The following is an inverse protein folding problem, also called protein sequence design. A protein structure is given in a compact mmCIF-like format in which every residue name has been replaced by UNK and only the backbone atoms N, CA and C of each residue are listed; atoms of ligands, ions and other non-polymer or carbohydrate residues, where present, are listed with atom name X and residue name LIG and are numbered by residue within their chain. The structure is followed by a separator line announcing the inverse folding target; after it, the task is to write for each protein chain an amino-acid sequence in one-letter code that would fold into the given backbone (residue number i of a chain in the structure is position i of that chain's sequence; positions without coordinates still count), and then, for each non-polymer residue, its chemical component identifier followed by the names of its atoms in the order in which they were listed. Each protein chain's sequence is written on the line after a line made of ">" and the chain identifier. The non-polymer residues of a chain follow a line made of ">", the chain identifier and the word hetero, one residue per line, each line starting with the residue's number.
data_IF_687063975198
#
_entry.id   IF_687063975198
#
_cell.length_a   1.000
_cell.length_b   1.000
_cell.length_c   1.000
_cell.angle_alpha   90.00
_cell.angle_beta   90.00
_cell.angle_gamma   90.00
#
_symmetry.space_group_name_H-M   'P 1'
#
loop_
_entity.id
_entity.type
_entity.pdbx_description
1 polymer ?
#
# COMPACT_ATOMS: atom_id res chain seq x y z
N UNK A 1 19.97 1.78 -4.32
CA UNK A 1 20.22 2.74 -3.00
C UNK A 1 19.50 3.16 -3.35
N UNK A 2 18.55 3.00 -2.16
CA UNK A 2 17.02 3.28 -1.85
C UNK A 2 17.27 4.87 -1.19
N UNK A 3 18.18 5.71 -0.93
CA UNK A 3 18.69 6.48 0.01
C UNK A 3 17.55 7.74 -0.27
N UNK A 4 17.08 8.27 -1.56
CA UNK A 4 15.72 9.20 -1.41
C UNK A 4 14.55 8.84 -1.21
N UNK A 5 14.57 7.72 -1.22
CA UNK A 5 12.70 7.16 -0.82
C UNK A 5 12.51 7.18 0.81
N UNK A 6 13.80 6.52 1.40
CA UNK A 6 13.69 6.50 2.98
C UNK A 6 13.37 7.90 3.70
N UNK A 7 13.78 8.89 3.24
CA UNK A 7 13.16 10.30 3.47
C UNK A 7 11.89 10.21 3.53
N UNK A 8 10.99 9.88 3.29
CA UNK A 8 9.20 9.88 3.25
C UNK A 8 8.75 8.55 3.44
N UNK A 9 9.06 7.62 3.11
CA UNK A 9 8.73 6.15 3.33
C UNK A 9 9.70 5.03 4.63
N UNK A 10 10.90 5.68 5.24
CA UNK A 10 11.35 5.43 6.12
C UNK A 10 12.37 4.66 5.90
N UNK A 11 13.67 4.04 6.43
CA UNK A 11 14.93 3.67 5.72
C UNK A 11 14.52 2.37 5.68
N UNK A 12 13.82 1.88 6.37
CA UNK A 12 13.39 0.43 6.77
C UNK A 12 12.03 0.41 5.79
N UNK A 13 11.79 0.85 5.05
CA UNK A 13 10.71 0.74 4.27
C UNK A 13 9.13 1.05 5.33
N UNK A 14 9.26 1.24 6.43
CA UNK A 14 8.33 1.82 7.41
C UNK A 14 8.34 3.38 7.76
N UNK A 15 7.25 3.90 7.43
CA UNK A 15 7.06 5.77 7.23
C UNK A 15 6.51 6.02 9.07
N UNK A 16 6.61 6.93 9.47
CA UNK A 16 6.21 7.51 10.91
C UNK A 16 5.37 8.63 10.41
N UNK A 17 5.90 9.08 9.02
CA UNK A 17 4.54 10.50 8.51
C UNK A 17 3.43 10.20 8.28
N UNK A 18 2.63 11.08 9.05
CA UNK A 18 1.21 10.83 8.13
C UNK A 18 1.19 10.81 6.39
N UNK A 19 -0.34 10.05 5.85
CA UNK A 19 -0.19 9.69 4.95
C UNK A 19 0.81 8.99 3.68
N UNK A 20 1.47 8.94 4.44
CA UNK A 20 2.82 8.53 3.25
C UNK A 20 2.88 6.46 3.78
N UNK A 21 2.50 5.87 2.76
CA UNK A 21 2.54 4.17 2.67
C UNK A 21 3.75 3.95 3.25
N UNK A 22 3.73 2.64 4.19
CA UNK A 22 4.52 1.32 4.63
C UNK A 22 5.11 0.95 3.02
N UNK A 23 6.28 0.77 2.76
CA UNK A 23 6.95 -0.04 1.44
C UNK A 23 7.46 -1.43 2.17
N UNK A 24 7.55 -1.82 3.39
CA UNK A 24 8.39 -2.93 3.82
C UNK A 24 7.14 -4.15 3.45
N UNK A 25 8.11 -5.04 3.59
CA UNK A 25 7.00 -6.23 2.59
C UNK A 25 5.73 -6.20 1.99
N UNK A 26 5.92 -4.87 1.13
CA UNK A 26 4.75 -5.06 0.12
C UNK A 26 5.10 -6.00 -1.14
N UNK A 27 3.99 -6.37 -1.74
CA UNK A 27 4.16 -7.26 -2.89
C UNK A 27 4.91 -6.99 -4.12
N UNK A 28 6.16 -7.68 -4.51
CA UNK A 28 6.68 -6.90 -5.55
C UNK A 28 6.28 -6.49 -6.85
N UNK A 29 4.86 -7.19 -7.06
CA UNK A 29 4.41 -7.23 -9.16
C UNK A 29 3.40 -5.63 -8.33
N UNK A 30 3.36 -5.37 -7.41
CA UNK A 30 2.42 -4.40 -6.69
C UNK A 30 3.11 -3.32 -6.57
N UNK A 31 4.00 -3.17 -5.83
CA UNK A 31 4.95 -1.77 -5.47
C UNK A 31 5.42 -1.62 -6.80
N UNK A 32 5.74 -2.89 -8.12
CA UNK A 32 6.94 -2.43 -9.19
C UNK A 32 5.25 -1.90 -10.42
N UNK A 33 4.19 -2.24 -10.16
CA UNK A 33 2.91 -1.79 -11.16
C UNK A 33 2.17 -0.38 -10.35
N UNK A 34 2.89 0.30 -8.99
CA UNK A 34 2.45 1.17 -8.87
C UNK A 34 3.04 2.43 -8.98
N UNK A 35 4.65 1.18 -8.75
CA UNK A 35 6.03 2.85 -9.28
C UNK A 35 5.89 3.17 -10.93
N UNK A 36 5.46 2.08 -11.53
CA UNK A 36 5.10 2.61 -13.46
C UNK A 36 3.79 3.43 -13.32
N UNK A 37 2.83 2.96 -12.50
CA UNK A 37 1.79 4.25 -13.17
C UNK A 37 2.13 5.65 -12.17
N UNK A 38 2.62 5.48 -11.47
CA UNK A 38 3.03 7.04 -10.82
C UNK A 38 3.97 7.63 -11.84
N UNK A 39 5.24 7.03 -12.28
CA UNK A 39 5.82 7.37 -13.30
C UNK A 39 5.62 7.71 -14.66
N UNK A 40 4.52 7.10 -14.90
CA UNK A 40 3.81 7.17 -16.55
C UNK A 40 2.34 7.91 -15.97
N UNK A 41 2.18 8.49 -14.75
CA UNK A 41 1.45 10.06 -14.89
C UNK A 41 -0.30 9.40 -14.49
N UNK A 42 -0.53 7.50 -14.70
CA UNK A 42 -1.69 6.97 -14.89
C UNK A 42 -2.43 6.92 -12.93
N UNK A 43 -1.14 7.20 -12.36
CA UNK A 43 -1.31 7.24 -10.84
C UNK A 43 -1.15 8.38 -10.59
N UNK A 44 -1.99 8.94 -9.96
CA UNK A 44 -1.24 10.83 -9.58
C UNK A 44 -1.21 10.31 -7.80
N UNK A 45 0.23 11.16 -7.96
CA UNK A 45 1.14 10.79 -6.71
C UNK A 45 1.45 12.66 -6.52
N UNK A 46 1.13 13.76 -6.07
CA UNK A 46 1.83 14.76 -5.84
C UNK A 46 3.22 14.74 -5.40
N UNK A 47 3.06 14.12 -4.61
CA UNK A 47 4.35 13.94 -3.67
C UNK A 47 5.89 13.12 -3.98
N UNK A 48 5.47 12.55 -4.87
CA UNK A 48 5.82 11.09 -5.95
C UNK A 48 6.99 12.27 -7.62
N UNK A 49 6.19 13.31 -7.74
CA UNK A 49 6.42 14.11 -8.82
C UNK A 49 7.82 14.07 -9.01
N UNK A 50 8.45 13.66 -10.07
CA UNK A 50 9.87 13.94 -10.69
C UNK A 50 10.51 13.31 -10.05
N UNK A 51 10.15 12.19 -8.84
CA UNK A 51 10.97 11.06 -8.26
C UNK A 51 11.66 10.32 -8.95
N UNK A 52 10.79 9.40 -10.18
CA UNK A 52 10.95 8.58 -10.84
C UNK A 52 10.98 8.88 -11.98
N UNK A 53 11.14 10.08 -12.39
CA UNK A 53 11.44 10.40 -14.05
C UNK A 53 13.12 9.96 -14.38
N UNK A 54 14.10 9.77 -13.97
CA UNK A 54 15.30 9.30 -14.13
C UNK A 54 15.49 7.95 -14.25
N UNK A 55 14.35 7.13 -13.50
CA UNK A 55 13.86 5.81 -13.10
C UNK A 55 14.10 4.57 -14.33
N UNK A 56 15.15 3.87 -14.64
CA UNK A 56 14.36 2.76 -15.28
C UNK A 56 13.38 1.95 -15.11
N UNK A 57 13.05 0.98 -15.93
CA UNK A 57 12.10 -0.29 -15.49
C UNK A 57 12.76 -0.97 -14.56
N UNK A 58 14.26 -1.30 -15.11
CA UNK A 58 14.90 -2.09 -14.04
C UNK A 58 15.21 -1.62 -12.52
N UNK A 59 15.61 0.13 -12.42
CA UNK A 59 15.57 -0.03 -10.85
C UNK A 59 14.03 -0.05 -10.55
N UNK A 60 12.78 0.67 -11.04
CA UNK A 60 11.70 -0.14 -10.29
C UNK A 60 11.67 -1.28 -9.90
N UNK A 61 12.10 -1.90 -10.49
CA UNK A 61 11.75 -3.55 -10.47
C UNK A 61 13.12 -3.99 -9.38
N UNK A 62 14.15 -3.68 -9.18
CA UNK A 62 14.78 -3.75 -7.87
C UNK A 62 14.14 -2.72 -7.22
N UNK A 63 13.71 -1.85 -6.98
CA UNK A 63 13.04 -1.16 -5.55
C UNK A 63 12.15 -1.64 -5.25
N UNK A 64 11.21 -2.51 -6.40
CA UNK A 64 10.19 -3.06 -5.68
C UNK A 64 10.27 -4.56 -4.91
N UNK A 65 11.86 -5.15 -5.63
CA UNK A 65 12.03 -6.28 -5.19
C UNK A 65 13.00 -6.04 -4.19
N UNK A 66 13.56 -5.04 -3.46
CA UNK A 66 14.40 -4.38 -2.25
C UNK A 66 13.05 -4.23 -1.27
N UNK A 67 12.07 -3.24 -1.40
CA UNK A 67 11.17 -3.20 -0.65
C UNK A 67 10.38 -4.81 0.28
N UNK A 68 9.92 -5.09 -1.06
CA UNK A 68 9.67 -6.74 -0.77
C UNK A 68 10.41 -7.56 0.20
N UNK A 69 11.43 -7.73 0.23
CA UNK A 69 12.20 -7.88 0.88
C UNK A 69 12.59 -7.77 2.40
N UNK A 70 12.17 -6.50 2.79
CA UNK A 70 11.80 -5.93 3.87
C UNK A 70 10.82 -6.79 5.11
N UNK A 71 11.21 -6.29 6.09
CA UNK A 71 10.39 -6.83 7.17
C UNK A 71 8.99 -6.45 7.39
N UNK A 72 7.74 -6.53 6.93
CA UNK A 72 6.75 -5.76 7.24
C UNK A 72 6.29 -4.79 8.53
N UNK A 73 6.02 -3.96 8.59
CA UNK A 73 5.28 -3.06 9.33
C UNK A 73 4.23 -4.21 10.27
N UNK A 74 4.26 -4.39 11.64
CA UNK A 74 3.13 -4.48 11.98
C UNK A 74 2.13 -3.24 13.37
N UNK A 75 1.20 -3.37 12.31
CA UNK A 75 0.29 -2.45 13.39
C UNK A 75 -0.62 -2.82 14.38
N UNK A 76 -1.13 -2.13 15.57
CA UNK A 76 -1.94 -2.94 16.69
C UNK A 76 -3.09 -1.45 16.31
N UNK A 77 -4.09 -1.68 16.10
CA UNK A 77 -4.75 -0.17 16.46
C UNK A 77 -5.18 -0.40 17.43
N UNK A 78 -5.45 0.98 18.29
CA UNK A 78 -6.47 1.32 19.36
C UNK A 78 -7.51 1.89 19.12
N UNK A 79 -8.79 1.43 18.49
CA UNK A 79 -9.64 2.40 18.52
C UNK A 79 -10.99 1.49 18.40
N UNK A 80 -12.07 2.52 19.32
CA UNK A 80 -13.78 1.48 19.36
C UNK A 80 -14.39 0.87 18.39
N UNK A 81 -13.60 1.05 17.06
CA UNK A 81 -14.75 0.96 16.26
C UNK A 81 -13.15 -0.58 15.41
N UNK A 82 -12.93 -1.18 16.07
CA UNK A 82 -11.65 -1.92 15.94
C UNK A 82 -13.08 -3.15 15.31
N UNK A 83 -13.75 -3.96 16.33
CA UNK A 83 -14.87 -4.52 15.86
C UNK A 83 -15.50 -4.69 14.63
N UNK A 84 -16.10 -3.44 14.58
CA UNK A 84 -16.63 -3.35 13.05
C UNK A 84 -15.52 -3.15 11.93
N UNK A 85 -14.39 -2.67 12.21
CA UNK A 85 -13.23 -2.93 11.02
C UNK A 85 -13.19 -4.59 10.65
N UNK A 86 -12.92 -5.02 11.69
CA UNK A 86 -12.34 -6.64 11.76
C UNK A 86 -14.09 -7.36 10.87
N UNK A 87 -14.98 -6.88 11.50
CA UNK A 87 -16.17 -7.52 11.17
C UNK A 87 -16.42 -7.40 9.48
N UNK A 88 -16.49 -5.92 8.73
CA UNK A 88 -15.90 -5.82 7.63
C UNK A 88 -14.80 -6.25 6.88
N UNK A 89 -14.06 -6.52 7.08
CA UNK A 89 -12.70 -6.87 6.66
C UNK A 89 -13.40 -8.48 6.42
N UNK A 90 -13.51 -9.38 7.39
CA UNK A 90 -13.85 -10.50 7.42
C UNK A 90 -14.97 -11.00 6.39
N UNK A 91 -16.27 -10.12 6.54
CA UNK A 91 -17.59 -10.37 6.24
C UNK A 91 -17.87 -9.48 5.09
N UNK A 92 -17.25 -8.70 4.71
CA UNK A 92 -18.00 -7.43 3.51
C UNK A 92 -19.23 -6.81 4.40
N UNK A 93 -19.87 -6.27 3.10
CA UNK A 93 -21.10 -5.71 3.57
C UNK A 93 -22.14 -5.69 2.81
N UNK A 94 -22.79 -6.91 2.56
CA UNK A 94 -23.58 -7.34 1.46
C UNK A 94 -24.41 -7.04 1.05
N UNK A 95 -25.36 -6.13 2.08
CA UNK A 95 -26.41 -5.02 1.92
C UNK A 95 -26.17 -4.24 1.17
N UNK A 96 -24.28 -3.54 1.10
CA UNK A 96 -23.72 -2.66 0.20
C UNK A 96 -23.60 -3.07 -0.99
N UNK A 97 -23.24 -4.25 -1.49
CA UNK A 97 -22.71 -4.85 -1.92
C UNK A 97 -20.67 -5.26 -1.99
N UNK A 98 -20.82 -4.72 -0.85
CA UNK A 98 -19.04 -5.04 -0.40
C UNK A 98 -18.64 -6.50 -0.21
N UNK A 99 -17.64 -6.86 -0.66
CA UNK A 99 -17.37 -8.14 -0.59
C UNK A 99 -16.38 -7.95 0.50
N UNK A 100 -16.06 -9.06 1.23
CA UNK A 100 -14.97 -9.03 2.45
C UNK A 100 -13.93 -9.15 1.28
N UNK A 101 -12.98 -7.81 2.27
CA UNK A 101 -11.59 -7.53 2.05
C UNK A 101 -10.31 -8.79 1.94
N UNK A 102 -10.90 -9.60 2.57
CA UNK A 102 -9.99 -10.77 3.41
C UNK A 102 -9.89 -11.70 1.87
N UNK A 103 -10.87 -11.42 0.99
CA UNK A 103 -11.25 -12.48 -0.10
C UNK A 103 -9.78 -12.29 -1.00
N UNK A 104 -9.35 -10.99 -1.02
CA UNK A 104 -8.18 -10.60 -1.79
C UNK A 104 -7.00 -10.55 -0.93
N UNK A 105 -7.28 -9.75 0.01
CA UNK A 105 -5.80 -9.28 0.98
C UNK A 105 -5.29 -10.14 1.88
N UNK A 106 -6.30 -11.56 1.97
CA UNK A 106 -5.72 -12.47 3.20
C UNK A 106 -6.50 -12.45 4.25
N UNK A 107 -6.70 -13.51 5.06
CA UNK A 107 -7.25 -13.06 6.39
C UNK A 107 -6.54 -11.97 7.26
N UNK A 108 -5.19 -12.23 7.40
CA UNK A 108 -4.04 -11.00 8.05
C UNK A 108 -3.63 -10.06 7.34
N UNK A 109 -4.25 -9.46 5.98
CA UNK A 109 -4.01 -8.04 5.00
C UNK A 109 -2.91 -8.52 4.59
N UNK A 110 -2.28 -9.87 4.70
CA UNK A 110 -0.47 -9.85 4.10
C UNK A 110 -0.64 -9.95 2.37
N UNK A 111 -1.81 -9.67 1.72
CA UNK A 111 -2.05 -9.70 0.47
C UNK A 111 -1.76 -10.69 -0.22
N UNK A 112 -1.87 -10.46 -1.94
CA UNK A 112 -1.40 -11.80 -2.40
C UNK A 112 -0.58 -11.04 -3.68
N UNK A 113 0.92 -11.40 -3.51
CA UNK A 113 1.93 -10.73 -4.39
C UNK A 113 1.20 -10.79 -5.76
N UNK A 114 1.58 -12.29 -5.96
CA UNK A 114 1.01 -13.29 -7.17
C UNK A 114 0.22 -12.77 -7.91
N UNK A 115 -1.15 -12.73 -7.30
CA UNK A 115 -2.28 -12.01 -8.03
C UNK A 115 -2.37 -10.39 -8.31
N UNK A 116 -1.15 -9.62 -7.17
CA UNK A 116 -1.12 -8.51 -7.00
C UNK A 116 -2.04 -7.12 -6.46
N UNK A 117 -2.47 -8.24 -5.59
CA UNK A 117 -3.19 -7.71 -4.25
C UNK A 117 -2.32 -7.34 -3.04
N UNK A 118 -2.08 -5.83 -2.93
CA UNK A 118 -1.44 -5.24 -2.02
C UNK A 118 -1.62 -6.41 -0.68
N UNK A 119 -0.93 -5.77 0.36
CA UNK A 119 -0.58 -6.10 1.23
C UNK A 119 -1.20 -4.81 2.46
N UNK A 120 -2.02 -4.32 3.15
CA UNK A 120 -3.00 -3.57 3.81
C UNK A 120 -2.67 -3.74 5.51
N UNK A 121 -2.27 -4.68 5.89
CA UNK A 121 -1.90 -5.28 6.77
C UNK A 121 -0.69 -3.93 7.55
N UNK A 122 -0.72 -3.47 9.03
CA UNK A 122 0.12 -2.64 9.36
C UNK A 122 0.32 -1.48 8.08
N UNK A 123 -0.35 -1.10 7.71
CA UNK A 123 -0.22 0.15 7.05
C UNK A 123 -0.72 1.15 7.80
N UNK A 124 -0.34 2.43 7.87
CA UNK A 124 -1.32 3.96 8.39
C UNK A 124 -2.30 3.93 8.08
N UNK A 125 -3.66 4.18 9.38
CA UNK A 125 -4.73 4.15 8.74
C UNK A 125 -5.12 5.65 8.24
N UNK A 126 -4.37 6.63 8.40
CA UNK A 126 -4.85 7.78 7.46
C UNK A 126 -4.59 7.36 5.61
N UNK A 127 -2.92 6.99 5.48
CA UNK A 127 -3.10 6.33 4.02
C UNK A 127 -4.17 5.33 3.64
N UNK A 128 -4.38 4.23 4.50
CA UNK A 128 -5.76 3.28 4.23
C UNK A 128 -6.77 4.07 3.81
N UNK A 129 -7.53 5.33 4.61
CA UNK A 129 -8.44 6.05 4.70
C UNK A 129 -8.57 7.06 3.21
N UNK A 130 -7.41 7.16 3.09
CA UNK A 130 -6.82 8.52 1.52
C UNK A 130 -6.77 7.13 0.61
N UNK A 131 -6.72 5.80 0.57
CA UNK A 131 -7.03 5.05 -0.46
C UNK A 131 -8.22 4.93 -0.66
N UNK A 132 -8.67 4.46 0.14
CA UNK A 132 -10.58 3.83 0.27
C UNK A 132 -11.07 5.19 -0.23
N UNK A 133 -10.69 6.28 0.32
CA UNK A 133 -11.49 7.43 -0.44
C UNK A 133 -11.43 7.80 -2.15
N UNK A 134 -10.19 7.73 -2.90
CA UNK A 134 -9.64 8.03 -3.69
C UNK A 134 -10.13 6.90 -4.80
N UNK A 135 -10.62 5.39 -4.38
CA UNK A 135 -11.23 4.53 -5.21
C UNK A 135 -12.58 4.91 -5.44
N UNK A 136 -13.34 4.70 -4.14
CA UNK A 136 -14.79 5.23 -3.93
C UNK A 136 -14.81 6.61 -4.97
N UNK A 137 -14.25 7.75 -5.09
CA UNK A 137 -14.20 8.36 -5.98
C UNK A 137 -13.92 8.68 -7.51
N UNK A 138 -13.27 7.49 -7.46
CA UNK A 138 -12.60 7.05 -9.15
C UNK A 138 -11.15 8.25 -9.02
N UNK A 139 -10.43 8.72 -8.06
CA UNK A 139 -9.40 9.44 -8.07
C UNK A 139 -7.80 8.61 -7.85
N UNK A 140 -8.21 7.25 -7.73
CA UNK A 140 -7.30 6.12 -7.49
C UNK A 140 -6.46 6.02 -8.32
#
# INVERSE_FOLDING_TARGET
>A
MSAPCGACHGQDGVTTLPGYPNLAGQGEKYTRDQLTAIKNGTRSAPLMTGQLDAMSDSDLANLAAHYASLTPAVGQAKDERLDVGAQIYRGGIARKGVAACSACHSPTGAGNSLAGFPAVGGQPADYLVAQLTAYREGSA
#
